data_IF_322170924069
#
_entry.id   IF_322170924069
#
_cell.length_a   1.000
_cell.length_b   1.000
_cell.length_c   1.000
_cell.angle_alpha   90.00
_cell.angle_beta   90.00
_cell.angle_gamma   90.00
#
_symmetry.space_group_name_H-M   'P 1'
#
loop_
_entity.id
_entity.type
_entity.pdbx_description
1 polymer ?
#
# COMPACT_ATOMS: atom_id res chain seq x y z
N UNK A 1 -17.45 -13.85 1.35
CA UNK A 1 -16.88 -14.40 0.38
C UNK A 1 -15.69 -14.05 0.11
N UNK A 2 -14.94 -12.77 0.22
CA UNK A 2 -13.36 -12.96 -0.30
C UNK A 2 -12.43 -13.67 -0.50
N UNK A 3 -12.78 -14.84 0.69
CA UNK A 3 -11.47 -15.84 0.75
C UNK A 3 -12.07 -16.67 -0.29
N UNK A 4 -12.98 -17.03 -0.85
CA UNK A 4 -13.35 -17.96 -2.27
C UNK A 4 -12.72 -17.31 -3.40
N UNK A 5 -11.99 -16.18 -3.86
CA UNK A 5 -11.26 -15.57 -4.57
C UNK A 5 -9.52 -15.89 -4.76
N UNK A 6 -9.45 -16.35 -3.96
CA UNK A 6 -7.91 -16.84 -3.53
C UNK A 6 -7.20 -15.52 -3.76
N UNK A 7 -7.91 -14.30 -3.75
CA UNK A 7 -6.55 -12.59 -3.11
C UNK A 7 -6.06 -12.92 -2.10
N UNK A 8 -5.03 -12.64 -1.47
CA UNK A 8 -4.04 -11.74 -0.74
C UNK A 8 -4.70 -11.28 -0.19
N UNK A 9 -5.74 -10.64 0.79
CA UNK A 9 -5.78 -9.33 1.22
C UNK A 9 -4.72 -8.72 2.29
N UNK A 10 -4.24 -8.00 1.88
CA UNK A 10 -3.23 -6.74 2.53
C UNK A 10 -3.94 -5.67 2.81
N UNK A 11 -3.81 -5.29 4.42
CA UNK A 11 -4.11 -4.36 5.13
C UNK A 11 -3.67 -3.25 4.25
N UNK A 12 -4.16 -2.01 3.73
CA UNK A 12 -4.49 -0.57 3.40
C UNK A 12 -2.71 -0.04 4.11
N UNK A 13 -2.01 0.42 3.66
CA UNK A 13 -0.45 0.87 4.44
C UNK A 13 -1.13 1.77 5.59
N UNK A 14 -1.22 1.93 6.59
CA UNK A 14 -1.34 3.15 7.53
C UNK A 14 -0.81 4.42 6.87
N UNK A 15 -1.45 5.38 6.94
CA UNK A 15 -1.26 6.30 6.09
C UNK A 15 0.01 7.17 6.18
N UNK A 16 0.40 7.97 5.41
CA UNK A 16 1.92 7.98 5.36
C UNK A 16 2.90 8.56 5.92
N UNK A 17 3.69 7.85 6.69
CA UNK A 17 4.43 8.38 7.93
C UNK A 17 4.56 9.84 7.79
N UNK A 18 4.97 10.60 6.94
CA UNK A 18 5.01 12.25 6.99
C UNK A 18 4.28 13.05 6.84
N UNK A 19 2.61 12.54 7.22
CA UNK A 19 1.61 13.06 7.81
C UNK A 19 1.75 13.73 9.85
N UNK A 20 3.32 13.16 10.05
CA UNK A 20 3.46 13.65 11.39
C UNK A 20 4.47 14.86 11.11
N UNK A 21 4.90 15.06 9.91
CA UNK A 21 5.23 16.65 9.64
C UNK A 21 4.73 17.68 10.25
N UNK A 22 2.96 17.78 10.07
CA UNK A 22 2.49 18.56 10.24
C UNK A 22 2.81 19.16 11.78
N UNK A 23 3.86 18.68 12.27
CA UNK A 23 3.11 19.05 13.73
C UNK A 23 5.19 19.49 14.45
N UNK A 24 5.99 19.17 13.51
CA UNK A 24 7.30 19.70 13.40
C UNK A 24 7.81 21.21 13.08
N UNK A 25 7.74 22.27 13.25
CA UNK A 25 8.04 23.42 13.32
C UNK A 25 9.00 23.48 11.86
N UNK A 26 9.08 24.24 10.62
CA UNK A 26 9.40 23.98 9.32
C UNK A 26 10.75 24.77 9.74
N UNK A 27 11.44 23.75 9.56
CA UNK A 27 13.21 24.50 9.90
C UNK A 27 13.97 24.69 8.93
N UNK A 28 12.92 24.62 7.52
CA UNK A 28 13.61 25.68 6.20
C UNK A 28 12.22 27.01 5.73
N UNK A 29 13.12 27.48 5.60
CA UNK A 29 12.09 28.89 4.91
C UNK A 29 11.42 27.92 3.45
N UNK A 30 11.59 27.04 2.93
CA UNK A 30 11.24 26.80 1.69
C UNK A 30 10.10 25.97 2.05
N UNK A 31 10.09 24.78 3.13
CA UNK A 31 8.82 24.59 2.97
C UNK A 31 7.36 25.28 3.68
N UNK A 32 7.88 26.48 4.34
CA UNK A 32 6.82 27.32 4.18
C UNK A 32 6.55 28.51 2.83
N UNK A 33 7.12 28.37 1.80
CA UNK A 33 6.95 28.99 0.54
C UNK A 33 6.18 27.91 0.32
N UNK A 34 6.08 26.37 0.15
CA UNK A 34 5.39 25.28 -0.47
C UNK A 34 3.96 25.43 0.56
N UNK A 35 3.81 26.11 1.38
CA UNK A 35 2.86 25.99 2.24
C UNK A 35 1.71 27.28 1.62
N UNK A 36 2.31 28.54 1.97
CA UNK A 36 2.13 29.97 1.37
C UNK A 36 1.15 29.35 -0.22
N UNK A 37 2.39 29.30 -0.67
CA UNK A 37 1.75 28.66 -2.58
C UNK A 37 0.41 28.08 -3.05
N UNK A 38 0.23 26.83 -1.56
CA UNK A 38 -0.67 25.99 -1.19
C UNK A 38 -1.82 26.53 -0.77
N UNK A 39 -1.62 27.61 -0.15
CA UNK A 39 -2.53 28.01 1.03
C UNK A 39 -3.54 28.91 -0.11
N UNK A 40 -2.85 29.61 -0.97
CA UNK A 40 -2.66 31.01 -1.69
C UNK A 40 -4.13 29.62 -3.02
N UNK A 41 -3.13 28.73 -3.49
CA UNK A 41 -4.17 27.88 -4.25
C UNK A 41 -5.28 27.31 -3.88
N UNK A 42 -5.60 26.77 -2.37
CA UNK A 42 -6.77 26.27 -2.02
C UNK A 42 -7.83 27.51 -1.71
N UNK A 43 -6.97 28.85 -1.44
CA UNK A 43 -7.86 29.74 -1.76
C UNK A 43 -8.36 30.08 -2.94
N UNK A 44 -7.46 30.01 -3.86
CA UNK A 44 -7.82 30.43 -5.31
C UNK A 44 -8.87 29.50 -6.04
N UNK A 45 -8.94 28.08 -5.92
CA UNK A 45 -9.41 26.79 -6.21
C UNK A 45 -11.13 27.22 -5.17
N UNK A 46 -10.95 27.75 -4.22
CA UNK A 46 -12.43 28.15 -3.49
C UNK A 46 -13.53 28.65 -4.10
N UNK A 47 -12.97 29.77 -5.17
CA UNK A 47 -13.85 31.10 -5.07
C UNK A 47 -13.93 30.62 -6.92
N UNK A 48 -14.31 29.50 -7.13
CA UNK A 48 -15.41 29.03 -8.48
C UNK A 48 -15.29 30.14 -9.47
N UNK A 49 -14.91 30.15 -10.81
CA UNK A 49 -15.46 29.59 -11.80
C UNK A 49 -14.52 29.98 -13.43
N UNK A 50 -13.28 29.98 -12.94
CA UNK A 50 -12.43 30.60 -14.00
C UNK A 50 -11.03 30.26 -13.68
N UNK A 51 -10.53 29.08 -12.56
CA UNK A 51 -10.09 28.85 -11.76
C UNK A 51 -8.50 28.07 -12.67
N UNK A 52 -8.86 27.21 -13.69
CA UNK A 52 -8.38 26.38 -14.92
C UNK A 52 -7.89 27.36 -15.87
N UNK A 53 -7.89 28.66 -16.38
CA UNK A 53 -8.11 29.57 -17.00
C UNK A 53 -7.08 30.43 -16.12
N UNK A 54 -7.07 30.77 -15.19
CA UNK A 54 -5.99 31.82 -14.07
C UNK A 54 -4.79 31.04 -13.92
N UNK A 55 -5.21 29.63 -13.64
CA UNK A 55 -3.81 28.86 -13.93
C UNK A 55 -2.93 28.51 -14.83
N UNK A 56 -3.87 28.33 -16.27
CA UNK A 56 -3.34 28.57 -17.26
C UNK A 56 -2.45 29.96 -17.78
N UNK A 57 -3.52 31.17 -17.42
CA UNK A 57 -2.53 32.40 -17.78
C UNK A 57 -1.68 32.25 -16.64
N UNK A 58 -1.58 31.83 -15.38
CA UNK A 58 -0.43 32.21 -14.60
C UNK A 58 0.91 31.41 -14.81
N UNK A 59 0.32 29.94 -15.48
CA UNK A 59 1.68 28.98 -16.20
C UNK A 59 2.03 29.57 -17.44
N UNK A 60 1.22 30.59 -18.00
CA UNK A 60 1.66 31.16 -19.05
C UNK A 60 2.90 32.51 -18.71
N UNK A 61 2.36 32.88 -17.95
CA UNK A 61 2.91 34.27 -17.34
C UNK A 61 4.28 33.81 -16.53
N UNK A 62 3.81 32.42 -15.61
CA UNK A 62 5.23 32.27 -15.50
C UNK A 62 6.02 30.92 -16.04
N UNK A 63 6.73 31.45 -17.33
CA UNK A 63 7.68 31.30 -18.00
C UNK A 63 8.30 30.31 -17.69
N UNK A 64 8.13 28.67 -18.33
CA UNK A 64 8.83 27.62 -18.46
C UNK A 64 10.33 28.58 -18.19
N UNK A 65 10.66 27.88 -17.03
CA UNK A 65 12.44 28.93 -16.46
C UNK A 65 12.81 28.89 -18.13
N UNK A 66 13.72 29.97 -18.39
CA UNK A 66 14.15 30.36 -19.47
C UNK A 66 15.38 29.13 -19.75
N UNK A 67 15.48 28.71 -21.29
CA UNK A 67 16.07 27.55 -21.35
C UNK A 67 17.69 27.60 -20.81
N UNK A 68 18.27 28.71 -20.46
CA UNK A 68 19.52 28.84 -20.09
C UNK A 68 19.36 28.87 -18.72
N UNK A 69 18.11 29.32 -17.92
CA UNK A 69 18.05 28.86 -16.60
C UNK A 69 17.20 27.42 -16.44
N UNK A 70 16.92 26.69 -16.54
CA UNK A 70 16.77 25.05 -16.36
C UNK A 70 18.17 24.75 -17.06
N UNK A 71 19.29 25.05 -18.01
CA UNK A 71 20.37 24.65 -17.98
C UNK A 71 21.30 24.89 -17.08
N UNK A 72 21.37 26.33 -16.19
CA UNK A 72 21.94 26.55 -14.95
C UNK A 72 21.96 25.85 -13.19
N UNK A 73 20.16 25.65 -13.46
CA UNK A 73 19.81 24.92 -12.37
C UNK A 73 19.92 23.48 -12.05
N UNK A 74 19.63 22.47 -13.59
CA UNK A 74 19.98 21.13 -13.40
C UNK A 74 21.26 21.10 -13.78
N UNK A 75 22.13 21.71 -14.06
CA UNK A 75 23.68 21.59 -14.47
C UNK A 75 24.47 22.03 -12.95
N UNK A 76 23.41 22.63 -11.90
CA UNK A 76 24.14 22.74 -10.72
C UNK A 76 23.81 21.49 -9.56
N UNK A 77 22.57 20.83 -10.01
CA UNK A 77 22.36 19.98 -9.84
C UNK A 77 22.97 18.69 -9.77
N UNK A 78 23.33 18.70 -11.38
CA UNK A 78 24.01 17.03 -11.31
C UNK A 78 25.18 17.47 -11.36
N UNK A 79 26.32 18.70 -10.97
CA UNK A 79 27.20 18.88 -10.45
C UNK A 79 27.35 18.27 -9.09
N UNK A 80 26.21 19.18 -8.20
CA UNK A 80 26.28 18.87 -6.71
C UNK A 80 26.09 17.08 -6.53
N UNK A 81 25.32 16.43 -7.53
CA UNK A 81 25.60 15.01 -7.55
C UNK A 81 26.89 14.39 -7.87
N UNK A 82 27.41 14.54 -8.93
CA UNK A 82 28.63 14.44 -9.17
C UNK A 82 29.79 14.46 -8.03
N UNK A 83 29.86 15.06 -7.50
CA UNK A 83 30.77 15.98 -6.22
C UNK A 83 30.15 14.95 -4.98
N UNK A 84 28.65 14.46 -4.69
CA UNK A 84 28.55 13.60 -3.53
C UNK A 84 29.17 12.66 -3.54
N UNK A 85 28.96 12.04 -5.22
CA UNK A 85 29.25 10.42 -5.84
C UNK A 85 31.17 10.74 -5.28
N UNK A 86 31.77 11.63 -6.20
CA UNK A 86 32.93 11.49 -5.46
C UNK A 86 34.01 11.45 -4.40
N UNK A 87 32.59 12.15 -3.20
CA UNK A 87 32.53 12.09 -1.60
C UNK A 87 33.04 10.70 -1.08
N UNK A 88 31.30 10.20 -1.33
CA UNK A 88 31.45 8.93 -0.95
C UNK A 88 32.47 7.92 -1.57
N UNK A 89 32.61 8.05 -3.45
CA UNK A 89 33.66 6.84 -3.29
C UNK A 89 34.99 6.70 -2.82
N UNK A 90 35.40 8.68 -2.36
CA UNK A 90 36.51 8.47 -2.21
C UNK A 90 36.75 8.22 -0.63
N UNK A 91 35.12 7.99 0.05
CA UNK A 91 35.02 7.53 1.26
C UNK A 91 35.44 6.42 1.72
N UNK A 92 34.79 5.63 0.69
CA UNK A 92 34.61 4.18 0.91
C UNK A 92 36.07 3.43 0.30
N UNK A 93 36.82 4.36 -0.48
CA UNK A 93 37.64 3.43 -1.30
C UNK A 93 37.69 2.21 -2.12
N UNK A 94 36.45 2.26 -2.80
CA UNK A 94 36.00 0.92 -3.38
C UNK A 94 35.73 1.79 -4.95
N UNK A 95 36.49 1.17 -5.82
CA UNK A 95 35.91 1.46 -6.78
C UNK A 95 34.65 2.06 -7.23
N UNK A 96 34.28 2.83 -8.41
CA UNK A 96 32.95 3.40 -8.77
C UNK A 96 31.84 1.95 -9.09
N UNK A 97 32.60 0.99 -9.59
CA UNK A 97 32.02 -0.31 -10.07
C UNK A 97 31.48 -1.13 -8.85
N UNK A 98 32.33 -1.07 -7.89
CA UNK A 98 32.41 -2.62 -6.40
C UNK A 98 30.93 -2.13 -5.49
N UNK A 99 31.05 -0.44 -5.12
CA UNK A 99 29.38 -0.46 -4.78
C UNK A 99 28.11 -0.94 -5.75
N UNK A 100 28.35 -1.07 -6.58
CA UNK A 100 26.92 -1.41 -7.55
C UNK A 100 26.86 -2.62 -6.85
N UNK A 101 27.76 -3.65 -6.93
CA UNK A 101 27.66 -5.05 -6.80
C UNK A 101 27.25 -5.67 -5.27
N UNK A 102 27.95 -4.77 -4.05
CA UNK A 102 27.85 -5.23 -2.88
C UNK A 102 26.42 -5.02 -1.55
N UNK A 103 25.79 -3.61 -2.27
CA UNK A 103 24.74 -2.93 -1.65
C UNK A 103 23.71 -3.40 -2.30
N UNK A 104 22.98 -4.40 -2.66
CA UNK A 104 22.00 -4.48 -3.33
C UNK A 104 21.06 -5.65 -2.59
N UNK A 105 20.01 -4.98 -2.09
CA UNK A 105 18.79 -6.28 -1.45
C UNK A 105 17.94 -6.68 -3.36
N UNK A 106 18.02 -7.84 -3.20
CA UNK A 106 18.43 -8.73 -4.58
C UNK A 106 16.45 -8.08 -4.51
N UNK A 107 16.21 -8.43 -5.94
CA UNK A 107 15.26 -7.53 -6.67
C UNK A 107 13.86 -7.96 -6.36
N UNK A 108 12.97 -7.06 -5.91
CA UNK A 108 11.56 -7.01 -6.40
C UNK A 108 12.01 -6.94 -8.09
N UNK A 109 11.66 -7.56 -9.06
CA UNK A 109 11.74 -7.09 -9.94
C UNK A 109 10.07 -6.69 -10.26
N UNK A 110 10.08 -5.19 -10.11
CA UNK A 110 8.47 -4.72 -10.45
C UNK A 110 8.81 -4.71 -11.87
N UNK A 111 8.22 -5.77 -13.27
CA UNK A 111 7.99 -5.64 -14.36
C UNK A 111 6.84 -4.64 -14.83
N UNK A 112 7.00 -3.13 -14.32
CA UNK A 112 6.26 -2.42 -14.73
C UNK A 112 6.09 -1.62 -16.25
N UNK A 113 7.15 -2.30 -17.08
CA UNK A 113 6.99 -1.99 -18.66
C UNK A 113 5.63 -2.20 -19.18
N UNK A 114 4.59 -1.78 -18.86
CA UNK A 114 3.63 -1.86 -19.64
C UNK A 114 2.97 -0.39 -19.78
N UNK A 115 2.31 -0.55 -21.47
CA UNK A 115 1.84 0.39 -22.61
C UNK A 115 0.79 1.09 -21.51
N UNK A 116 1.13 2.48 -21.75
CA UNK A 116 0.04 3.32 -21.17
C UNK A 116 -0.67 3.11 -22.87
N UNK A 117 -1.06 2.45 -22.60
CA UNK A 117 -2.25 2.41 -24.46
C UNK A 117 -3.48 3.41 -23.72
N UNK A 118 -3.63 4.40 -24.52
CA UNK A 118 -5.19 5.19 -25.25
C UNK A 118 -6.14 5.90 -23.50
N UNK A 119 -5.43 6.97 -23.64
CA UNK A 119 -6.58 7.88 -22.88
C UNK A 119 -7.43 8.10 -23.65
N UNK A 120 -8.68 7.52 -24.36
CA UNK A 120 -9.62 7.98 -24.48
C UNK A 120 -10.72 8.00 -23.88
N UNK A 121 -10.69 9.40 -23.25
CA UNK A 121 -12.30 10.26 -23.33
C UNK A 121 -11.66 11.28 -21.94
N UNK A 122 -11.62 12.27 -22.10
CA UNK A 122 -11.92 13.68 -22.23
C UNK A 122 -13.01 14.24 -23.24
N UNK A 123 -14.17 13.78 -22.79
CA UNK A 123 -15.11 15.51 -22.93
C UNK A 123 -14.25 16.53 -23.18
N UNK A 124 -14.10 17.12 -24.48
CA UNK A 124 -14.20 18.03 -25.02
C UNK A 124 -13.53 19.48 -24.42
N UNK A 125 -12.32 19.79 -24.14
CA UNK A 125 -11.76 20.71 -25.00
C UNK A 125 -10.39 20.79 -25.34
N UNK A 126 -9.97 20.72 -26.87
CA UNK A 126 -8.83 21.35 -27.74
C UNK A 126 -7.49 21.20 -27.25
N UNK A 127 -6.93 21.01 -27.90
CA UNK A 127 -5.47 20.68 -28.14
C UNK A 127 -4.65 19.89 -27.26
N UNK A 128 -3.68 18.52 -27.86
CA UNK A 128 -3.10 17.77 -26.91
C UNK A 128 -2.56 17.06 -28.53
N UNK A 129 -1.14 17.65 -28.97
CA UNK A 129 -0.54 17.07 -29.49
C UNK A 129 0.65 17.14 -28.52
N UNK A 130 1.11 15.28 -27.88
CA UNK A 130 1.61 14.94 -27.90
C UNK A 130 2.85 13.68 -28.23
N UNK A 131 3.76 14.36 -29.00
CA UNK A 131 4.93 13.42 -29.56
C UNK A 131 5.21 11.91 -28.45
N UNK A 132 5.13 11.02 -29.63
CA UNK A 132 5.48 9.57 -29.02
C UNK A 132 7.19 9.97 -29.22
N UNK A 133 7.70 9.96 -27.46
CA UNK A 133 9.12 9.47 -27.89
C UNK A 133 9.46 8.34 -26.73
N UNK A 134 9.30 7.08 -27.29
CA UNK A 134 9.81 6.05 -26.61
C UNK A 134 11.47 6.29 -25.80
N UNK A 135 11.24 6.65 -24.56
CA UNK A 135 12.52 6.62 -24.04
C UNK A 135 12.51 5.39 -23.18
N UNK A 136 13.42 4.34 -23.88
CA UNK A 136 13.77 3.01 -22.99
C UNK A 136 14.49 3.56 -21.80
N UNK A 137 14.26 3.20 -20.62
CA UNK A 137 14.19 3.19 -19.77
C UNK A 137 16.24 2.48 -19.53
N UNK A 138 17.32 3.65 -19.04
CA UNK A 138 18.50 3.27 -18.86
C UNK A 138 18.72 2.49 -17.93
N UNK A 139 18.91 1.26 -17.88
CA UNK A 139 19.53 0.05 -17.47
C UNK A 139 21.05 0.69 -16.66
N UNK A 140 20.31 1.08 -15.13
CA UNK A 140 21.24 1.11 -13.91
C UNK A 140 20.75 1.48 -13.06
N UNK A 141 20.73 0.60 -11.48
CA UNK A 141 20.70 1.31 -10.10
C UNK A 141 20.96 2.70 -9.74
N UNK A 142 20.84 3.78 -10.38
CA UNK A 142 20.73 5.06 -9.86
C UNK A 142 20.49 5.46 -8.47
N UNK A 143 21.27 5.46 -7.71
CA UNK A 143 21.02 5.50 -6.01
C UNK A 143 20.43 7.23 -5.99
N UNK A 144 19.49 7.10 -4.96
CA UNK A 144 18.79 8.39 -5.21
C UNK A 144 18.69 9.08 -3.47
N UNK A 145 18.65 10.04 -3.30
CA UNK A 145 19.10 11.20 -2.54
C UNK A 145 18.99 10.33 -1.18
N UNK A 146 17.80 10.13 -1.45
CA UNK A 146 16.97 8.62 -0.24
C UNK A 146 18.42 7.64 0.35
N UNK A 147 18.81 7.43 -0.22
CA UNK A 147 19.82 6.23 -0.39
C UNK A 147 21.25 6.44 0.08
N UNK A 148 21.42 7.52 -0.33
CA UNK A 148 22.49 8.37 0.07
C UNK A 148 22.53 8.98 1.74
N UNK A 149 21.13 9.30 1.96
CA UNK A 149 21.23 9.28 3.47
C UNK A 149 20.97 8.41 4.46
N UNK A 150 20.32 7.54 3.79
CA UNK A 150 21.02 6.13 4.41
C UNK A 150 21.94 5.91 5.15
N UNK A 151 22.81 5.37 3.89
CA UNK A 151 24.25 5.62 3.65
C UNK A 151 24.67 6.43 4.62
N UNK A 152 25.05 7.63 4.88
CA UNK A 152 25.30 8.66 5.54
C UNK A 152 24.74 8.32 6.75
N UNK A 153 23.99 7.94 7.61
CA UNK A 153 23.48 7.77 8.65
C UNK A 153 24.23 6.58 9.52
N UNK A 154 23.93 5.45 8.45
CA UNK A 154 24.49 4.11 9.03
C UNK A 154 26.11 4.39 9.11
N UNK A 155 27.16 5.57 8.17
CA UNK A 155 28.03 5.69 8.23
C UNK A 155 28.53 6.49 9.48
N UNK A 156 27.50 7.48 9.99
CA UNK A 156 27.57 8.35 11.12
C UNK A 156 27.66 7.80 12.37
N UNK A 157 27.16 6.28 12.66
CA UNK A 157 27.33 5.59 13.91
C UNK A 157 28.48 4.67 14.09
N UNK A 158 28.94 4.01 12.81
CA UNK A 158 30.36 3.57 12.64
C UNK A 158 31.46 4.20 12.67
N UNK A 159 31.55 5.69 12.17
CA UNK A 159 32.94 6.45 11.51
C UNK A 159 33.45 7.50 13.38
N UNK A 160 34.19 7.39 13.70
CA UNK A 160 34.99 8.26 14.64
C UNK A 160 36.05 9.86 13.96
N UNK A 161 36.00 9.76 12.58
CA UNK A 161 36.78 10.81 12.12
C UNK A 161 35.60 11.54 11.47
N UNK A 162 35.94 12.76 11.95
CA UNK A 162 35.39 13.79 12.04
C UNK A 162 35.23 14.99 10.61
N UNK A 163 36.67 14.91 9.80
CA UNK A 163 36.87 15.32 8.77
C UNK A 163 36.04 14.86 7.43
N UNK A 164 36.02 13.71 7.74
CA UNK A 164 35.53 12.86 6.66
C UNK A 164 33.89 13.09 6.05
N UNK A 165 33.80 12.98 7.37
CA UNK A 165 32.38 13.27 8.12
C UNK A 165 31.52 14.30 8.06
N UNK A 166 32.43 15.42 7.84
CA UNK A 166 31.86 16.89 7.74
C UNK A 166 32.28 17.24 6.06
N UNK A 167 32.77 16.63 5.52
CA UNK A 167 32.86 16.33 4.14
C UNK A 167 31.65 16.10 3.17
N UNK A 168 31.49 15.12 3.46
CA UNK A 168 30.08 14.15 3.56
C UNK A 168 28.64 15.21 3.53
N UNK A 169 29.00 15.60 4.46
CA UNK A 169 28.03 16.28 5.55
C UNK A 169 27.73 17.63 4.24
N UNK A 170 28.69 18.12 3.93
CA UNK A 170 28.64 19.25 3.08
C UNK A 170 28.38 19.01 1.91
N UNK A 171 28.63 17.91 1.15
CA UNK A 171 28.53 17.09 -0.49
C UNK A 171 26.69 17.01 0.20
N UNK A 172 26.01 16.22 0.90
CA UNK A 172 24.82 15.89 1.12
C UNK A 172 23.74 17.36 1.43
N UNK A 173 24.48 18.45 1.77
CA UNK A 173 23.96 19.62 2.62
C UNK A 173 23.63 20.47 1.26
N UNK A 174 24.72 20.88 0.35
CA UNK A 174 24.99 20.89 -1.00
C UNK A 174 23.89 20.29 -2.14
N UNK A 175 23.70 19.38 -2.52
CA UNK A 175 22.82 18.25 -3.30
C UNK A 175 21.26 18.75 -2.70
N UNK A 176 21.03 18.85 -1.62
CA UNK A 176 19.50 19.09 -1.12
C UNK A 176 19.38 19.99 -1.43
N UNK A 177 20.26 21.46 -0.98
CA UNK A 177 20.30 22.86 -1.75
C UNK A 177 19.35 22.63 -3.24
N UNK A 178 20.45 22.20 -4.21
CA UNK A 178 20.76 21.88 -5.26
C UNK A 178 19.13 21.55 -5.91
N UNK A 179 18.91 20.69 -5.21
CA UNK A 179 17.52 19.48 -5.90
C UNK A 179 16.18 20.42 -5.08
N UNK A 180 16.38 21.20 -3.72
CA UNK A 180 15.31 21.68 -3.52
C UNK A 180 14.90 23.00 -4.56
N UNK A 181 15.48 23.85 -4.90
CA UNK A 181 15.81 24.45 -6.19
C UNK A 181 15.54 24.02 -7.44
N UNK A 182 15.57 22.93 -7.67
CA UNK A 182 15.26 22.41 -9.13
C UNK A 182 13.62 22.05 -8.94
N UNK A 183 12.80 21.75 -7.85
CA UNK A 183 11.80 21.50 -7.45
C UNK A 183 11.20 22.59 -7.03
N UNK A 184 11.77 23.90 -6.56
CA UNK A 184 10.81 24.86 -6.83
C UNK A 184 10.14 25.50 -7.89
N UNK A 185 10.93 25.52 -8.91
CA UNK A 185 10.23 25.58 -10.64
C UNK A 185 8.79 25.36 -11.13
N UNK A 186 8.62 23.95 -9.90
CA UNK A 186 7.45 22.38 -10.52
C UNK A 186 6.37 22.58 -9.41
N UNK A 187 6.73 23.34 -8.46
CA UNK A 187 5.75 23.26 -7.54
C UNK A 187 4.16 23.42 -7.48
N UNK A 188 4.19 24.64 -8.46
CA UNK A 188 2.87 24.81 -9.11
C UNK A 188 2.00 23.52 -10.41
N UNK A 189 3.23 23.12 -10.75
CA UNK A 189 2.53 22.45 -11.69
C UNK A 189 1.87 21.44 -11.12
N UNK A 190 2.41 20.46 -9.81
CA UNK A 190 1.62 19.72 -9.26
C UNK A 190 0.08 20.04 -8.75
N UNK A 191 -0.05 20.67 -8.33
CA UNK A 191 -1.42 20.67 -7.90
C UNK A 191 -2.25 21.26 -9.24
N UNK A 192 -1.82 21.94 -10.31
CA UNK A 192 -2.23 21.87 -10.99
C UNK A 192 -2.66 20.43 -12.08
N UNK A 193 -1.75 19.70 -11.83
CA UNK A 193 -2.33 18.12 -12.57
C UNK A 193 -2.97 17.34 -11.46
N UNK A 194 -3.00 17.78 -10.42
CA UNK A 194 -4.02 17.05 -9.29
C UNK A 194 -4.86 17.17 -9.27
N UNK A 195 -5.82 18.47 -9.81
CA UNK A 195 -7.11 18.80 -10.09
C UNK A 195 -7.86 17.94 -10.83
N UNK A 196 -6.94 17.51 -11.90
CA UNK A 196 -7.53 16.83 -12.51
C UNK A 196 -7.87 15.36 -11.85
N UNK A 197 -7.40 14.75 -11.23
CA UNK A 197 -7.43 13.20 -10.63
C UNK A 197 -8.74 13.19 -9.09
N UNK A 198 -8.60 14.59 -8.72
CA UNK A 198 -9.67 15.28 -7.34
C UNK A 198 -10.64 13.91 -7.17
N UNK A 199 -11.55 13.96 -8.09
CA UNK A 199 -12.54 12.18 -8.20
C UNK A 199 -12.10 10.93 -8.07
N UNK A 200 -11.20 10.29 -7.87
CA UNK A 200 -10.71 9.29 -8.17
C UNK A 200 -10.66 8.80 -6.91
N UNK A 201 -11.22 9.08 -5.35
CA UNK A 201 -10.92 8.70 -4.53
C UNK A 201 -9.90 8.34 -3.30
N UNK A 202 -9.40 9.63 -3.88
CA UNK A 202 -7.97 9.68 -2.48
C UNK A 202 -8.34 11.33 -2.81
N UNK A 203 -8.17 11.99 -1.12
CA UNK A 203 -7.75 13.65 -1.12
C UNK A 203 -7.18 14.01 -2.11
N UNK A 204 -7.39 15.24 -2.13
CA UNK A 204 -6.74 15.91 -3.08
C UNK A 204 -5.12 16.60 -2.86
N UNK A 205 -5.05 16.42 -1.33
CA UNK A 205 -3.84 16.91 -0.30
C UNK A 205 -3.09 15.56 -0.87
N UNK A 206 -3.03 14.46 -0.51
CA UNK A 206 -2.91 13.26 -0.88
C UNK A 206 -2.27 13.08 -2.16
N UNK A 207 -2.85 13.70 -3.18
CA UNK A 207 -2.23 13.34 -4.62
C UNK A 207 -1.77 14.75 -4.94
N UNK A 208 -1.37 15.37 -4.36
CA UNK A 208 -0.14 16.64 -4.70
C UNK A 208 0.98 15.83 -3.54
N UNK A 209 0.75 15.38 -2.80
CA UNK A 209 2.00 14.87 -1.90
C UNK A 209 2.59 13.90 -2.84
N UNK A 210 1.48 12.98 -3.09
CA UNK A 210 2.31 11.95 -4.33
C UNK A 210 2.74 12.12 -5.29
N UNK A 211 2.40 13.12 -6.28
CA UNK A 211 2.86 14.29 -6.80
C UNK A 211 4.06 14.71 -6.90
N UNK A 212 3.96 15.24 -5.66
CA UNK A 212 5.39 16.07 -5.25
C UNK A 212 6.63 14.92 -5.07
N UNK A 213 6.61 13.87 -4.60
CA UNK A 213 7.26 12.65 -4.76
C UNK A 213 8.11 12.13 -6.22
N UNK A 214 6.58 12.30 -6.69
CA UNK A 214 6.94 12.26 -8.70
C UNK A 214 7.75 13.17 -9.31
N UNK A 215 7.49 14.84 -8.72
CA UNK A 215 8.43 15.83 -9.09
C UNK A 215 9.57 15.60 -8.44
N UNK A 216 10.29 15.17 -7.68
CA UNK A 216 11.30 15.06 -6.90
C UNK A 216 12.21 13.93 -7.51
N UNK A 217 11.48 12.89 -8.25
CA UNK A 217 12.47 12.14 -8.80
C UNK A 217 12.61 12.16 -10.45
N UNK A 218 11.76 13.23 -10.97
CA UNK A 218 12.22 13.79 -12.15
C UNK A 218 13.26 14.76 -11.79
N UNK A 219 13.18 15.52 -10.93
CA UNK A 219 14.41 16.31 -10.59
C UNK A 219 16.37 15.98 -10.55
N UNK A 220 15.65 14.33 -10.09
CA UNK A 220 16.93 13.69 -9.74
C UNK A 220 17.44 13.16 -11.40
N UNK A 221 16.65 12.85 -12.30
CA UNK A 221 16.79 12.25 -13.03
C UNK A 221 16.56 13.07 -13.89
N UNK A 222 16.27 13.94 -14.29
CA UNK A 222 16.34 14.91 -15.54
C UNK A 222 18.04 15.55 -15.79
N UNK A 223 17.66 15.51 -17.16
CA UNK A 223 19.33 15.56 -17.80
C UNK A 223 19.04 16.95 -19.17
N UNK A 224 19.65 18.12 -18.95
CA UNK A 224 19.50 19.07 -19.78
C UNK A 224 19.90 19.25 -21.13
N UNK A 225 20.47 18.34 -20.92
CA UNK A 225 21.92 17.66 -22.45
C UNK A 225 20.70 17.49 -23.75
N UNK A 226 19.74 16.67 -22.94
CA UNK A 226 18.84 15.72 -23.71
C UNK A 226 17.96 16.73 -24.75
N UNK A 227 18.21 17.70 -24.83
CA UNK A 227 17.42 18.83 -25.27
C UNK A 227 15.88 18.75 -24.92
N UNK A 228 15.21 18.19 -23.82
CA UNK A 228 13.32 17.68 -23.84
C UNK A 228 13.89 19.21 -22.64
N UNK A 229 12.04 19.78 -22.89
CA UNK A 229 12.10 20.72 -21.79
C UNK A 229 11.15 20.44 -20.57
N UNK A 230 12.06 20.59 -19.23
CA UNK A 230 11.84 19.79 -17.49
C UNK A 230 10.21 19.84 -17.55
N UNK A 231 9.30 20.80 -17.65
CA UNK A 231 7.61 20.46 -17.38
C UNK A 231 7.28 19.63 -18.23
N UNK A 232 7.75 19.33 -19.51
CA UNK A 232 6.84 18.23 -20.09
C UNK A 232 7.80 16.81 -19.68
N UNK A 233 9.14 16.56 -19.11
CA UNK A 233 9.35 15.49 -18.35
C UNK A 233 8.93 14.87 -16.80
N UNK A 234 8.84 16.34 -16.14
CA UNK A 234 8.31 16.01 -15.41
C UNK A 234 6.69 16.09 -15.34
N UNK A 235 5.60 16.03 -15.58
CA UNK A 235 4.26 15.89 -16.38
C UNK A 235 4.39 13.77 -16.39
N UNK A 236 4.96 13.39 -16.80
CA UNK A 236 5.29 11.66 -17.02
C UNK A 236 5.52 11.33 -15.68
N UNK A 237 6.61 11.88 -14.71
CA UNK A 237 6.79 11.52 -13.50
C UNK A 237 5.76 11.39 -12.45
N UNK A 238 5.02 13.11 -12.57
CA UNK A 238 4.07 13.40 -11.36
C UNK A 238 2.86 12.62 -12.08
N UNK A 239 2.18 12.38 -12.74
CA UNK A 239 1.28 11.70 -13.35
C UNK A 239 1.60 10.46 -12.83
N UNK A 240 2.61 9.11 -13.39
CA UNK A 240 2.76 7.95 -12.65
C UNK A 240 2.59 7.91 -11.36
N UNK A 241 3.16 8.88 -10.66
CA UNK A 241 3.20 8.94 -9.02
C UNK A 241 1.84 9.33 -8.49
N UNK A 242 1.34 10.12 -9.38
CA UNK A 242 -0.85 9.75 -8.62
C UNK A 242 -1.02 8.72 -9.18
N UNK A 243 -0.98 8.28 -10.48
CA UNK A 243 -1.90 7.05 -10.74
C UNK A 243 -1.47 5.90 -9.79
N UNK A 244 -0.32 5.79 -9.44
CA UNK A 244 -0.19 4.77 -8.72
C UNK A 244 -0.67 4.46 -7.29
N UNK A 245 -0.30 6.44 -6.74
CA UNK A 245 -1.00 6.15 -5.55
C UNK A 245 -2.43 5.72 -5.34
N UNK A 246 -3.18 6.58 -6.58
CA UNK A 246 -4.35 6.26 -6.60
C UNK A 246 -4.84 4.86 -6.49
N UNK A 247 -3.90 3.69 -7.45
CA UNK A 247 -4.56 2.62 -7.27
C UNK A 247 -3.99 1.68 -5.99
N UNK A 248 -2.65 2.22 -5.59
CA UNK A 248 -2.20 1.51 -4.52
C UNK A 248 -3.33 1.83 -3.04
N UNK A 249 -3.58 3.33 -3.23
CA UNK A 249 -4.31 3.52 -1.55
C UNK A 249 -5.86 4.22 -1.88
N UNK A 250 -6.66 4.32 -3.37
CA UNK A 250 -7.92 4.79 -3.24
C UNK A 250 -9.01 3.82 -2.73
N UNK A 251 -8.52 2.80 -2.32
CA UNK A 251 -9.38 1.78 -1.85
C UNK A 251 -9.27 1.44 -0.41
N UNK A 252 -10.00 1.24 0.14
CA UNK A 252 -10.22 0.52 1.96
C UNK A 252 -9.10 -0.88 1.71
N UNK A 253 -10.10 -1.78 0.65
CA UNK A 253 -8.91 -2.52 0.81
C UNK A 253 -7.78 -2.82 -0.73
N UNK A 254 -6.96 -2.79 -0.37
CA UNK A 254 -5.85 -3.04 -1.23
C UNK A 254 -6.11 -4.02 -1.87
N UNK A 255 -6.11 -3.71 -4.00
CA UNK A 255 -5.91 -4.45 -4.28
C UNK A 255 -4.51 -4.03 -5.66
N UNK A 256 -3.86 -5.52 -6.14
CA UNK A 256 -2.82 -5.96 -7.01
C UNK A 256 -3.37 -4.62 -8.39
N UNK A 257 -2.22 -4.10 -8.63
CA UNK A 257 -2.31 -3.71 -10.05
C UNK A 257 -2.63 -4.08 -11.19
N UNK A 258 -2.19 -5.36 -11.29
CA UNK A 258 -2.63 -6.52 -12.38
C UNK A 258 -4.00 -6.38 -12.48
N UNK A 259 -4.97 -6.92 -11.08
CA UNK A 259 -6.33 -7.28 -11.50
C UNK A 259 -6.94 -5.60 -11.23
N UNK A 260 -6.26 -4.49 -10.25
CA UNK A 260 -7.13 -3.20 -10.87
C UNK A 260 -7.47 -2.66 -12.68
N UNK A 261 -6.16 -2.74 -13.06
CA UNK A 261 -6.14 -3.14 -14.53
C UNK A 261 -7.44 -3.87 -15.39
N UNK A 262 -7.44 -5.29 -14.95
CA UNK A 262 -8.45 -5.79 -15.08
C UNK A 262 -9.49 -5.30 -14.93
N UNK A 263 -10.01 -5.36 -13.46
CA UNK A 263 -11.04 -4.47 -13.44
C UNK A 263 -11.48 -3.28 -14.32
N UNK A 264 -10.23 -2.24 -14.90
CA UNK A 264 -10.41 -1.55 -15.26
C UNK A 264 -11.00 -1.88 -16.66
N UNK A 265 -10.46 -2.59 -17.80
CA UNK A 265 -10.88 -3.33 -18.98
C UNK A 265 -12.36 -3.80 -19.01
N UNK A 266 -12.15 -4.97 -18.07
CA UNK A 266 -13.56 -5.01 -17.52
C UNK A 266 -14.65 -4.46 -17.92
N UNK A 267 -14.78 -2.97 -17.05
CA UNK A 267 -15.52 -1.90 -16.88
C UNK A 267 -15.19 -1.14 -18.24
N UNK A 268 -14.62 -1.21 -18.40
CA UNK A 268 -14.39 -0.11 -20.85
C UNK A 268 -15.56 -1.23 -21.56
N UNK A 269 -14.82 -2.19 -21.63
CA UNK A 269 -15.77 -3.28 -22.26
C UNK A 269 -17.45 -2.97 -21.63
N UNK A 270 -17.98 -3.14 -20.64
CA UNK A 270 -19.55 -3.05 -19.99
C UNK A 270 -19.39 -1.42 -20.06
N UNK A 271 -19.25 -0.62 -20.23
CA UNK A 271 -19.66 0.35 -20.87
C UNK A 271 -20.01 0.67 -22.23
N UNK A 272 -18.60 0.21 -23.20
CA UNK A 272 -18.85 0.44 -24.56
C UNK A 272 -19.87 -0.75 -25.09
N UNK A 273 -20.50 -2.10 -24.79
CA UNK A 273 -20.89 -2.48 -24.77
C UNK A 273 -22.51 -1.85 -24.82
N UNK A 274 -22.57 -0.95 -23.35
CA UNK A 274 -23.88 -0.49 -22.99
C UNK A 274 -23.95 0.34 -23.80
N UNK A 275 -23.15 1.37 -24.35
CA UNK A 275 -23.41 2.23 -25.07
C UNK A 275 -24.08 1.94 -26.27
N UNK A 276 -22.96 0.54 -26.96
CA UNK A 276 -23.41 0.10 -28.33
C UNK A 276 -24.88 -0.31 -28.20
N UNK A 277 -24.99 -1.57 -27.64
CA UNK A 277 -26.22 -2.52 -27.74
C UNK A 277 -27.70 -2.13 -26.45
N UNK A 278 -27.18 -0.59 -25.91
CA UNK A 278 -28.39 -0.03 -24.82
C UNK A 278 -28.74 -1.44 -23.67
N UNK A 279 -27.50 -2.64 -23.47
CA UNK A 279 -27.73 -3.40 -22.64
C UNK A 279 -26.29 -3.72 -21.70
N UNK A 280 -26.50 -4.06 -20.60
CA UNK A 280 -25.68 -4.89 -19.77
C UNK A 280 -24.81 -6.08 -20.51
N UNK A 281 -23.98 -5.97 -20.56
CA UNK A 281 -22.29 -6.69 -21.41
C UNK A 281 -22.85 -8.26 -20.63
N UNK A 282 -22.74 -9.67 -20.78
CA UNK A 282 -23.34 -10.66 -20.48
C UNK A 282 -21.65 -11.14 -19.75
N UNK A 283 -21.50 -11.76 -18.98
CA UNK A 283 -20.29 -12.76 -18.39
C UNK A 283 -19.25 -13.20 -19.40
N UNK A 284 -20.12 -13.85 -20.46
CA UNK A 284 -19.83 -15.28 -21.28
C UNK A 284 -18.85 -13.85 -22.74
N UNK A 285 -19.38 -12.80 -22.70
CA UNK A 285 -19.37 -11.73 -23.74
C UNK A 285 -17.86 -10.99 -23.77
N UNK A 286 -17.70 -10.43 -22.10
CA UNK A 286 -16.64 -9.76 -21.92
C UNK A 286 -15.54 -11.32 -21.72
N UNK A 287 -15.56 -12.28 -21.59
CA UNK A 287 -14.98 -13.58 -21.02
C UNK A 287 -14.04 -14.07 -23.03
N UNK A 288 -15.09 -13.72 -23.50
CA UNK A 288 -14.74 -14.17 -24.89
C UNK A 288 -14.02 -12.90 -25.40
N UNK A 289 -14.28 -11.77 -25.10
CA UNK A 289 -13.21 -10.57 -25.58
C UNK A 289 -11.92 -10.29 -24.66
N UNK A 290 -11.86 -10.64 -23.78
CA UNK A 290 -10.92 -11.05 -22.93
C UNK A 290 -10.37 -12.34 -23.03
N UNK A 291 -10.36 -12.79 -23.61
CA UNK A 291 -10.25 -14.23 -23.85
C UNK A 291 -9.53 -15.47 -22.57
N UNK A 292 -10.43 -15.01 -21.35
CA UNK A 292 -10.20 -15.25 -20.13
C UNK A 292 -11.53 -16.53 -19.77
N UNK A 293 -11.61 -16.98 -18.69
CA UNK A 293 -12.36 -17.76 -18.49
C UNK A 293 -13.36 -16.97 -17.64
N UNK A 294 -14.59 -17.67 -17.46
CA UNK A 294 -16.06 -16.73 -16.80
C UNK A 294 -16.00 -16.70 -15.90
N UNK A 295 -14.69 -18.04 -15.10
CA UNK A 295 -15.13 -17.72 -13.46
C UNK A 295 -14.47 -16.74 -13.23
N UNK A 296 -13.17 -16.53 -13.95
CA UNK A 296 -12.19 -15.16 -13.34
C UNK A 296 -13.09 -14.01 -13.57
N UNK A 297 -13.71 -13.86 -14.62
CA UNK A 297 -14.56 -12.66 -14.42
C UNK A 297 -15.62 -12.10 -13.84
N UNK A 298 -16.39 -13.56 -13.14
CA UNK A 298 -17.23 -13.82 -11.87
C UNK A 298 -16.51 -13.27 -10.80
N UNK A 299 -15.15 -13.37 -10.12
CA UNK A 299 -14.53 -13.15 -9.04
C UNK A 299 -14.48 -11.47 -9.18
N UNK A 300 -14.23 -11.20 -10.42
CA UNK A 300 -13.38 -9.91 -10.75
C UNK A 300 -14.64 -8.90 -10.81
N UNK A 301 -15.87 -9.42 -11.04
CA UNK A 301 -17.18 -8.08 -10.69
C UNK A 301 -17.65 -8.26 -9.00
N UNK A 302 -17.03 -9.42 -8.59
CA UNK A 302 -17.51 -9.52 -7.25
C UNK A 302 -16.63 -8.49 -6.37
N UNK A 303 -15.94 -8.10 -6.84
CA UNK A 303 -14.76 -7.27 -6.21
C UNK A 303 -15.75 -5.62 -6.14
N UNK A 304 -15.84 -4.78 -5.12
CA UNK A 304 -17.07 -3.98 -4.82
C UNK A 304 -16.52 -2.88 -5.31
N UNK A 305 -16.94 -2.49 -6.47
CA UNK A 305 -16.12 -0.91 -6.89
C UNK A 305 -15.73 0.49 -5.88
N UNK A 306 -17.02 0.63 -5.05
CA UNK A 306 -17.08 1.43 -3.43
C UNK A 306 -17.09 1.13 -2.96
N UNK A 307 -17.17 1.37 -1.50
CA UNK A 307 -17.36 0.93 -0.16
C UNK A 307 -18.87 0.63 -0.24
N UNK A 308 -19.54 -0.02 0.46
CA UNK A 308 -21.10 0.45 0.41
C UNK A 308 -21.23 1.31 2.20
N UNK A 309 -22.07 2.17 1.57
CA UNK A 309 -22.09 3.03 3.49
C UNK A 309 -22.53 2.31 4.09
N UNK A 310 -21.45 2.14 4.79
CA UNK A 310 -21.10 1.30 6.32
C UNK A 310 -22.04 2.09 7.11
N UNK A 311 -23.13 1.80 7.40
CA UNK A 311 -24.04 1.57 8.87
C UNK A 311 -25.66 1.00 8.18
N UNK A 312 -25.96 -0.17 7.48
CA UNK A 312 -27.16 -0.71 7.53
C UNK A 312 -27.28 -1.76 9.09
N UNK A 313 -27.93 -0.73 9.98
CA UNK A 313 -28.52 -1.38 11.10
C UNK A 313 -28.84 -2.65 11.19
N UNK A 314 -29.25 -3.28 10.39
CA UNK A 314 -29.10 -4.96 9.88
C UNK A 314 -28.55 -5.68 9.68
N UNK A 315 -26.67 -5.41 10.31
CA UNK A 315 -25.77 -6.32 9.86
C UNK A 315 -25.54 -7.19 11.56
N UNK A 316 -25.92 -8.49 11.44
CA UNK A 316 -26.40 -9.16 12.41
C UNK A 316 -24.74 -9.59 12.75
N UNK A 317 -24.27 -9.65 13.89
CA UNK A 317 -22.85 -10.37 14.54
C UNK A 317 -22.90 -11.57 14.67
N UNK A 318 -22.30 -12.17 13.02
CA UNK A 318 -22.06 -13.70 13.46
C UNK A 318 -21.16 -14.35 14.68
N UNK A 319 -19.89 -13.09 15.02
CA UNK A 319 -18.81 -13.51 15.55
C UNK A 319 -19.38 -13.79 17.22
N UNK A 320 -20.63 -13.05 17.36
CA UNK A 320 -21.34 -13.23 18.71
C UNK A 320 -22.03 -14.35 18.73
N UNK A 321 -21.97 -15.94 19.65
CA UNK A 321 -22.84 -16.89 19.63
C UNK A 321 -24.49 -16.21 20.11
N UNK A 322 -25.74 -16.20 19.58
CA UNK A 322 -26.91 -15.71 20.12
C UNK A 322 -27.13 -16.03 22.01
N UNK A 323 -27.76 -15.56 22.17
CA UNK A 323 -28.10 -15.91 24.25
C UNK A 323 -28.80 -16.86 24.37
N UNK A 324 -29.45 -17.40 23.69
CA UNK A 324 -29.92 -18.76 23.33
C UNK A 324 -29.00 -20.19 23.53
N UNK A 325 -28.04 -19.89 22.18
CA UNK A 325 -26.55 -20.81 22.44
C UNK A 325 -25.93 -20.76 23.36
N UNK A 326 -25.30 -19.35 23.82
CA UNK A 326 -24.55 -19.13 25.33
C UNK A 326 -25.45 -19.57 26.21
N UNK A 327 -26.56 -19.65 26.48
CA UNK A 327 -27.35 -20.20 27.45
C UNK A 327 -27.26 -21.27 27.47
N UNK A 328 -27.61 -22.01 26.56
CA UNK A 328 -27.21 -23.88 26.11
C UNK A 328 -26.11 -23.94 26.47
N UNK A 329 -25.03 -23.44 25.88
CA UNK A 329 -23.34 -23.73 26.36
C UNK A 329 -23.21 -23.92 27.44
N UNK A 330 -23.82 -23.17 28.12
CA UNK A 330 -23.56 -22.30 29.67
C UNK A 330 -24.10 -24.39 30.77
N UNK A 331 -25.22 -24.26 30.13
CA UNK A 331 -26.07 -25.35 30.90
C UNK A 331 -25.21 -26.27 30.46
N UNK A 332 -25.16 -27.07 29.44
CA UNK A 332 -23.90 -27.99 28.62
C UNK A 332 -22.54 -28.10 30.01
N UNK A 333 -22.25 -26.68 29.95
CA UNK A 333 -21.27 -27.10 30.88
C UNK A 333 -21.33 -27.32 32.57
N UNK A 334 -22.55 -27.06 33.28
CA UNK A 334 -22.95 -27.03 34.05
C UNK A 334 -23.29 -28.35 34.30
N UNK A 335 -23.87 -29.03 32.98
CA UNK A 335 -24.49 -30.59 33.26
C UNK A 335 -23.20 -31.63 33.22
N UNK A 336 -22.53 -31.25 32.35
CA UNK A 336 -21.17 -31.92 31.87
C UNK A 336 -20.55 -32.02 33.30
N UNK A 337 -19.96 -31.33 34.10
CA UNK A 337 -19.15 -30.93 35.39
C UNK A 337 -19.82 -31.55 36.33
N UNK A 338 -21.26 -31.09 36.58
CA UNK A 338 -21.78 -32.28 37.67
C UNK A 338 -21.97 -33.88 37.34
N UNK A 339 -22.11 -34.32 35.74
CA UNK A 339 -21.51 -35.52 35.64
C UNK A 339 -20.35 -36.43 35.63
N UNK A 340 -19.59 -34.91 35.41
CA UNK A 340 -17.84 -35.55 36.27
C UNK A 340 -17.58 -35.86 37.46
N UNK A 341 -18.08 -34.81 38.23
CA UNK A 341 -18.39 -35.33 39.63
C UNK A 341 -18.74 -36.68 40.18
N UNK A 342 -19.89 -37.01 39.73
CA UNK A 342 -20.40 -38.69 39.83
C UNK A 342 -19.48 -39.48 39.79
N UNK A 343 -18.10 -39.67 38.65
CA UNK A 343 -17.16 -40.15 38.57
C UNK A 343 -16.21 -40.60 39.76
N UNK A 344 -15.73 -41.42 40.14
CA UNK A 344 -14.30 -41.41 41.04
C UNK A 344 -13.42 -40.43 40.79
N UNK A 345 -12.73 -39.66 41.67
CA UNK A 345 -11.75 -38.40 41.49
C UNK A 345 -10.80 -39.02 40.64
N UNK A 346 -10.57 -40.08 40.33
CA UNK A 346 -9.28 -40.18 39.33
C UNK A 346 -9.13 -40.50 38.06
N UNK A 347 -10.79 -40.43 37.94
CA UNK A 347 -11.12 -40.81 36.19
C UNK A 347 -11.83 -39.85 36.00
N UNK A 348 -12.46 -38.69 36.69
CA UNK A 348 -12.90 -37.43 36.65
C UNK A 348 -11.35 -36.35 36.26
N UNK A 349 -10.63 -36.86 37.13
CA UNK A 349 -9.31 -35.73 36.56
C UNK A 349 -8.77 -36.16 35.67
N UNK A 350 -8.71 -37.54 34.69
CA UNK A 350 -7.95 -37.55 33.71
C UNK A 350 -9.07 -37.33 32.88
N UNK A 351 -10.17 -37.28 32.75
CA UNK A 351 -11.37 -36.78 31.65
C UNK A 351 -11.51 -35.52 31.57
N UNK A 352 -10.97 -34.32 32.88
CA UNK A 352 -10.74 -33.26 32.81
C UNK A 352 -9.64 -32.55 32.19
N UNK A 353 -8.48 -33.27 32.46
CA UNK A 353 -6.94 -32.87 31.95
C UNK A 353 -7.06 -33.44 30.30
N UNK A 354 -7.73 -34.40 30.06
CA UNK A 354 -7.65 -34.82 28.33
C UNK A 354 -8.56 -33.84 27.39
N UNK A 355 -9.90 -33.49 28.16
CA UNK A 355 -10.59 -32.85 27.44
C UNK A 355 -10.64 -31.15 27.41
N UNK A 356 -9.82 -30.39 28.48
CA UNK A 356 -9.81 -29.30 28.69
C UNK A 356 -10.64 -29.05 29.67
N UNK A 357 -11.63 -29.48 30.10
CA UNK A 357 -12.67 -29.16 30.77
C UNK A 357 -12.18 -28.29 32.45
N UNK A 358 -12.96 -27.29 32.48
CA UNK A 358 -12.68 -26.86 33.37
C UNK A 358 -11.88 -25.15 33.39
N UNK A 359 -11.10 -24.75 32.36
CA UNK A 359 -10.16 -24.00 31.98
C UNK A 359 -8.75 -24.55 32.30
N UNK A 360 -8.77 -26.20 31.76
CA UNK A 360 -7.41 -26.27 31.89
C UNK A 360 -7.25 -26.64 30.37
N UNK A 361 -6.06 -27.02 29.74
CA UNK A 361 -5.45 -27.30 28.14
C UNK A 361 -6.10 -28.29 28.43
N UNK A 362 -6.02 -28.99 27.15
CA UNK A 362 -6.15 -30.31 26.47
C UNK A 362 -4.42 -30.73 26.93
N UNK A 363 -4.56 -31.95 27.00
CA UNK A 363 -3.34 -32.83 27.40
C UNK A 363 -3.47 -34.33 26.41
N UNK A 364 -1.96 -34.60 25.72
CA UNK A 364 -1.97 -35.91 25.21
C UNK A 364 -2.28 -37.28 26.24
N UNK A 365 -2.49 -38.09 25.99
CA UNK A 365 -2.83 -39.55 26.76
C UNK A 365 -1.74 -39.59 27.41
N UNK A 366 -0.50 -39.34 26.99
CA UNK A 366 0.91 -39.47 27.76
C UNK A 366 1.62 -38.23 28.57
N UNK A 367 1.14 -37.13 28.41
CA UNK A 367 1.34 -35.77 28.96
C UNK A 367 0.57 -36.06 30.19
N UNK A 368 -0.87 -36.54 30.01
CA UNK A 368 -1.47 -37.33 31.63
C UNK A 368 -1.17 -38.58 32.06
N UNK A 369 0.22 -39.50 31.22
CA UNK A 369 0.52 -40.48 32.02
C UNK A 369 1.97 -40.23 32.74
N UNK A 370 2.24 -39.26 32.33
CA UNK A 370 3.57 -38.46 33.45
C UNK A 370 2.09 -37.93 34.71
N UNK A 371 1.61 -37.30 34.35
CA UNK A 371 1.24 -36.59 35.26
C UNK A 371 0.58 -37.53 36.80
N UNK A 372 0.18 -38.72 35.98
CA UNK A 372 -0.37 -39.70 37.39
C UNK A 372 0.77 -40.50 37.45
N UNK A 373 1.45 -40.94 36.96
CA UNK A 373 2.55 -41.74 37.23
C UNK A 373 2.26 -43.05 36.46
N UNK A 374 1.49 -43.55 35.34
CA UNK A 374 1.06 -44.52 35.13
C UNK A 374 1.32 -44.42 33.91
N UNK A 375 1.28 -45.83 32.74
CA UNK A 375 1.65 -45.89 31.18
C UNK A 375 0.10 -45.05 30.98
N UNK A 376 0.89 -45.11 29.66
CA UNK A 376 -0.33 -44.51 28.26
C UNK A 376 -1.35 -45.44 28.16
N UNK A 377 -1.28 -46.41 28.18
CA UNK A 377 -2.39 -47.32 28.09
C UNK A 377 -3.29 -47.41 29.09
N UNK A 378 -2.77 -47.29 30.63
CA UNK A 378 -3.76 -46.96 31.63
C UNK A 378 -4.39 -46.48 31.50
N UNK A 379 -4.63 -45.06 31.31
CA UNK A 379 -5.35 -44.09 31.34
C UNK A 379 -6.27 -44.08 30.07
N UNK A 380 -6.20 -44.47 28.93
CA UNK A 380 -6.51 -45.14 27.64
C UNK A 380 -7.93 -45.75 28.44
N UNK A 381 -7.30 -47.00 29.51
CA UNK A 381 -8.77 -47.76 30.27
C UNK A 381 -9.68 -46.75 30.97
N UNK A 382 -8.65 -45.66 31.67
CA UNK A 382 -9.60 -45.29 32.47
C UNK A 382 -10.52 -44.34 31.87
N UNK A 383 -10.38 -43.73 30.58
CA UNK A 383 -11.14 -42.89 29.53
C UNK A 383 -12.03 -43.65 29.58
N UNK A 384 -11.98 -44.54 28.72
CA UNK A 384 -12.93 -45.64 28.43
C UNK A 384 -14.15 -46.29 29.18
N UNK A 385 -13.25 -46.66 30.35
CA UNK A 385 -13.93 -47.13 31.56
C UNK A 385 -15.00 -45.52 32.00
N UNK A 386 -14.78 -44.25 32.30
CA UNK A 386 -15.06 -43.32 32.57
C UNK A 386 -16.20 -43.24 31.56
N UNK A 387 -15.49 -43.16 29.94
CA UNK A 387 -17.19 -42.73 29.48
C UNK A 387 -17.91 -44.03 29.05
N UNK A 388 -17.71 -45.38 29.28
CA UNK A 388 -19.04 -46.32 29.31
C UNK A 388 -19.87 -46.11 30.53
N UNK A 389 -19.10 -45.75 31.54
CA UNK A 389 -20.06 -45.31 32.95
C UNK A 389 -20.99 -43.74 32.27
N UNK A 390 -20.49 -42.90 32.06
CA UNK A 390 -21.29 -41.66 31.28
C UNK A 390 -22.59 -42.24 30.36
N UNK A 391 -21.81 -43.14 29.20
CA UNK A 391 -23.22 -43.67 28.36
C UNK A 391 -23.74 -43.98 29.10
N UNK A 392 -23.90 -44.63 30.02
CA UNK A 392 -25.66 -45.24 30.68
C UNK A 392 -26.58 -44.59 30.76
N UNK A 393 -28.09 -44.99 30.11
CA UNK A 393 -29.34 -44.33 29.28
C UNK A 393 -29.57 -43.34 30.99
N UNK A 394 -29.19 -43.82 32.41
CA UNK A 394 -29.85 -43.23 33.32
C UNK A 394 -28.81 -41.66 33.73
N UNK A 395 -27.94 -41.93 32.95
CA UNK A 395 -26.75 -40.72 32.78
C UNK A 395 -26.78 -40.08 31.47
N UNK A 396 -26.77 -40.47 30.13
CA UNK A 396 -26.74 -39.68 28.76
C UNK A 396 -27.84 -39.08 28.83
N UNK A 397 -29.29 -39.66 29.27
CA UNK A 397 -30.52 -38.96 28.99
C UNK A 397 -30.69 -37.19 29.12
N UNK A 398 -29.87 -37.01 29.97
CA UNK A 398 -29.96 -35.19 30.20
C UNK A 398 -28.72 -34.76 29.42
N UNK A 399 -27.84 -35.42 28.60
CA UNK A 399 -27.10 -34.95 27.91
C UNK A 399 -27.42 -35.06 26.09
N UNK A 400 -28.63 -36.57 26.02
CA UNK A 400 -29.08 -36.39 24.58
C UNK A 400 -29.76 -35.28 24.32
N UNK A 401 -30.51 -34.28 25.38
CA UNK A 401 -31.46 -32.71 24.84
C UNK A 401 -30.24 -31.91 24.28
N UNK A 402 -28.79 -32.40 24.38
CA UNK A 402 -28.07 -30.79 23.89
C UNK A 402 -27.37 -31.61 22.16
N UNK A 403 -27.57 -32.81 22.25
CA UNK A 403 -27.33 -33.49 21.11
C UNK A 403 -28.66 -32.84 19.66
#
# INVERSE_FOLDING_TARGET
>A
MLAAANVRVFPARPGNPFQCISNAEPASRDLHLCQEVFDSFRDTCASQLDTAGKYRMEIAEFGPFSPDREVRIFGKVAEARARLVEAFTGFLKITPLALQSELLPTEEVVDDAQEADDDGDVSETGDDVALETGVSEPSAPELFLRDFVKLFNELEQKISDRQDLESLRLALDNYRRARDRGMEGGLKLVPWLAYRYRRRGLPIDDLIQEGNIGLMRAVEKFDSTKGSRFGSYAVWWIRQAMLRAIEDQSRLIRVPVHIGEFVRKTERIRQRTKAGLGREASVEEIAGELEVSPGKIKNVLAIPGAPFPAVSRLLVDDSVPLPDRRHDLSNLRSLTSEMLLMLPARTERVLRLRFGMGGVEEHTLEEVGEKFGVTRERIRQIEAKGLRILRHPNRSKKLEAFL
#
